data_IF_421489718003
#
_entry.id   IF_421489718003
#
_cell.length_a   1.000
_cell.length_b   1.000
_cell.length_c   1.000
_cell.angle_alpha   90.00
_cell.angle_beta   90.00
_cell.angle_gamma   90.00
#
_symmetry.space_group_name_H-M   'P 1'
#
loop_
_entity.id
_entity.type
_entity.pdbx_description
1 polymer ?
#
# COMPACT_ATOMS: atom_id res chain seq x y z
N UNK A 1 -11.02 18.05 9.68
CA UNK A 1 -10.12 18.67 10.44
C UNK A 1 -9.23 18.71 11.45
N UNK A 2 -7.83 18.87 11.55
CA UNK A 2 -6.82 18.36 12.28
C UNK A 2 -6.35 19.50 13.18
N UNK A 3 -7.04 19.52 14.88
CA UNK A 3 -6.28 20.23 15.75
C UNK A 3 -4.88 20.78 16.12
N UNK A 4 -4.46 21.59 15.59
CA UNK A 4 -2.42 21.16 16.13
C UNK A 4 -1.85 20.50 14.87
N UNK A 5 -1.80 20.20 13.80
CA UNK A 5 -1.36 19.30 13.11
C UNK A 5 0.23 19.43 13.50
N UNK A 6 1.17 20.12 13.65
CA UNK A 6 2.26 19.78 14.36
C UNK A 6 2.60 18.54 15.50
N UNK A 7 1.98 18.76 16.62
CA UNK A 7 1.75 17.39 17.34
C UNK A 7 1.13 16.80 17.68
N UNK A 8 0.06 16.48 16.95
CA UNK A 8 -1.05 15.97 16.57
C UNK A 8 -0.70 15.02 15.71
N UNK A 9 -0.24 15.03 14.80
CA UNK A 9 0.46 14.22 13.52
C UNK A 9 1.02 12.89 14.03
N UNK A 10 2.50 13.39 14.63
CA UNK A 10 3.27 12.39 14.95
C UNK A 10 2.65 11.85 16.23
N UNK A 11 2.11 11.78 16.86
CA UNK A 11 0.91 11.27 17.85
C UNK A 11 0.22 10.19 18.05
N UNK A 12 -0.38 10.33 16.32
CA UNK A 12 -1.30 9.86 16.37
C UNK A 12 -0.99 8.15 14.95
N UNK A 13 0.24 8.97 14.59
CA UNK A 13 0.66 7.71 13.76
C UNK A 13 1.89 7.03 14.90
N UNK A 14 2.49 7.43 16.06
CA UNK A 14 2.83 6.58 16.60
C UNK A 14 1.74 5.52 17.60
N UNK A 15 0.67 5.82 17.92
CA UNK A 15 -0.39 5.22 18.26
C UNK A 15 -0.68 4.46 17.40
N UNK A 16 -1.20 5.01 16.63
CA UNK A 16 -1.53 4.12 15.13
C UNK A 16 -0.66 3.14 14.85
N UNK A 17 0.47 2.89 14.23
CA UNK A 17 1.46 2.13 14.27
C UNK A 17 1.66 1.06 14.91
N UNK A 18 1.37 1.82 16.19
CA UNK A 18 1.49 0.20 18.06
C UNK A 18 0.60 -0.45 17.68
N UNK A 19 -0.89 -0.07 17.89
CA UNK A 19 -1.74 -0.53 17.89
C UNK A 19 -2.13 -1.22 16.69
N UNK A 20 -1.97 -1.20 15.22
CA UNK A 20 -1.79 -1.82 14.21
C UNK A 20 -1.12 -3.13 14.36
N UNK A 21 0.27 -2.73 14.81
CA UNK A 21 1.11 -4.46 15.30
C UNK A 21 0.83 -5.32 16.43
N UNK A 22 0.53 -4.37 17.49
CA UNK A 22 0.09 -5.37 18.39
C UNK A 22 -1.29 -5.94 17.80
N UNK A 23 -2.09 -5.94 17.37
CA UNK A 23 -3.35 -6.49 16.64
C UNK A 23 -2.67 -7.24 15.56
N UNK A 24 -2.22 -7.16 14.65
CA UNK A 24 -1.29 -7.97 13.45
C UNK A 24 -0.85 -8.91 14.27
N UNK A 25 0.25 -8.48 15.80
CA UNK A 25 1.14 -10.07 16.44
C UNK A 25 -0.02 -10.67 17.12
N UNK A 26 -0.97 -10.04 17.41
CA UNK A 26 -1.95 -10.84 18.31
C UNK A 26 -3.56 -11.93 17.09
N UNK A 27 -3.29 -11.69 16.13
CA UNK A 27 -3.79 -12.34 14.80
C UNK A 27 -2.92 -13.71 14.78
N UNK A 28 -1.36 -13.09 14.36
CA UNK A 28 -0.57 -14.27 13.88
C UNK A 28 -0.90 -15.01 14.57
N UNK A 29 -0.46 -15.32 16.29
CA UNK A 29 -0.44 -15.89 17.47
C UNK A 29 -1.77 -16.56 17.47
N UNK A 30 -3.21 -16.15 17.35
CA UNK A 30 -4.26 -16.70 17.27
C UNK A 30 -4.40 -18.08 15.95
N UNK A 31 -4.08 -17.58 14.70
CA UNK A 31 -3.23 -18.52 13.91
C UNK A 31 -2.86 -19.83 14.11
N UNK A 32 -1.55 -19.56 14.72
CA UNK A 32 -0.40 -20.43 14.79
C UNK A 32 -1.27 -21.30 16.04
N UNK A 33 -2.05 -21.12 17.00
CA UNK A 33 -2.22 -21.53 18.27
C UNK A 33 -3.18 -22.63 17.77
N UNK A 34 -4.08 -22.25 16.26
CA UNK A 34 -5.02 -23.25 16.12
C UNK A 34 -4.79 -24.26 15.07
N UNK A 35 -3.98 -23.53 14.23
CA UNK A 35 -3.37 -24.23 12.51
C UNK A 35 -2.32 -24.97 12.74
N UNK A 36 -2.05 -26.07 11.68
CA UNK A 36 -0.72 -26.26 11.98
C UNK A 36 0.23 -25.96 10.51
N UNK A 37 1.50 -25.71 10.65
CA UNK A 37 2.30 -24.65 9.59
C UNK A 37 1.59 -25.55 7.99
N UNK A 38 1.53 -26.87 8.05
CA UNK A 38 1.01 -27.36 6.56
C UNK A 38 0.12 -26.63 6.02
N UNK A 39 -1.12 -26.22 6.80
CA UNK A 39 -2.82 -26.09 6.43
C UNK A 39 -2.57 -24.51 6.42
N UNK A 40 -1.97 -24.01 6.86
CA UNK A 40 -1.57 -22.68 6.33
C UNK A 40 -0.96 -22.09 4.98
N UNK A 41 -0.15 -23.21 4.32
CA UNK A 41 0.96 -22.91 3.46
C UNK A 41 -0.27 -23.47 2.27
N UNK A 42 -1.33 -24.38 2.85
CA UNK A 42 -1.97 -25.13 1.91
C UNK A 42 -3.49 -24.62 1.60
N UNK A 43 -3.77 -23.16 2.36
CA UNK A 43 -5.12 -22.63 2.43
C UNK A 43 -4.96 -21.69 1.61
N UNK A 44 -5.70 -21.38 0.96
CA UNK A 44 -5.80 -20.26 0.07
C UNK A 44 -6.45 -19.05 0.56
N UNK A 45 -7.12 -19.23 1.85
CA UNK A 45 -7.55 -18.20 2.86
C UNK A 45 -7.61 -18.32 4.06
N UNK A 46 -6.40 -17.98 4.82
CA UNK A 46 -6.26 -18.46 6.44
C UNK A 46 -7.11 -18.34 7.05
N UNK A 47 -7.84 -16.92 7.09
CA UNK A 47 -8.93 -16.64 7.89
C UNK A 47 -10.00 -17.18 7.97
N UNK A 48 -10.36 -17.55 7.02
CA UNK A 48 -11.63 -18.80 6.71
C UNK A 48 -11.41 -20.81 7.24
N UNK A 49 -10.37 -20.69 6.99
CA UNK A 49 -9.77 -22.40 7.62
C UNK A 49 -9.51 -21.97 8.94
N UNK A 50 -9.36 -21.20 10.19
CA UNK A 50 -9.27 -20.47 11.10
C UNK A 50 -10.63 -20.46 11.51
N UNK A 51 -11.27 -19.79 11.01
CA UNK A 51 -12.46 -19.62 11.18
C UNK A 51 -13.80 -21.32 11.42
N UNK A 52 -13.20 -21.92 10.58
CA UNK A 52 -13.82 -23.35 10.49
C UNK A 52 -13.48 -24.34 11.72
N UNK A 53 -12.61 -24.07 12.22
CA UNK A 53 -11.79 -24.73 13.00
C UNK A 53 -12.51 -24.72 14.72
N UNK A 54 -12.90 -22.82 14.78
CA UNK A 54 -12.97 -22.37 16.01
C UNK A 54 -14.53 -22.43 15.83
N UNK A 55 -15.42 -21.66 14.93
CA UNK A 55 -16.72 -21.96 14.67
C UNK A 55 -17.13 -22.36 13.26
N UNK A 56 -17.71 -23.30 12.90
CA UNK A 56 -17.97 -24.03 11.43
C UNK A 56 -19.26 -23.02 11.34
N UNK A 57 -20.14 -22.49 12.46
CA UNK A 57 -21.49 -21.94 11.77
C UNK A 57 -21.51 -20.32 11.46
N UNK A 58 -19.80 -19.51 11.86
CA UNK A 58 -19.65 -18.42 11.62
C UNK A 58 -18.97 -18.32 10.09
N UNK A 59 -18.60 -19.28 9.51
CA UNK A 59 -18.10 -19.27 8.00
C UNK A 59 -18.36 -18.33 7.22
N UNK A 60 -19.32 -18.49 6.74
CA UNK A 60 -20.35 -17.40 6.37
C UNK A 60 -20.06 -15.93 6.61
N UNK A 61 -20.37 -15.55 7.87
CA UNK A 61 -19.81 -14.04 8.00
C UNK A 61 -18.75 -13.90 7.96
N UNK A 62 -17.71 -14.11 8.27
CA UNK A 62 -16.21 -14.06 8.15
C UNK A 62 -15.87 -14.19 6.76
N UNK A 63 -16.64 -14.57 5.56
CA UNK A 63 -15.94 -14.50 4.32
C UNK A 63 -16.90 -13.33 4.01
N UNK A 64 -17.95 -13.12 4.39
CA UNK A 64 -18.60 -12.07 3.34
C UNK A 64 -17.80 -10.25 4.26
N UNK A 65 -16.94 -10.36 5.55
CA UNK A 65 -16.83 -9.56 6.48
C UNK A 65 -15.22 -9.38 5.53
N UNK A 66 -14.61 -10.12 5.18
CA UNK A 66 -13.23 -10.20 4.24
C UNK A 66 -13.69 -9.47 2.78
N UNK A 67 -14.85 -10.14 2.18
CA UNK A 67 -15.14 -9.69 0.88
C UNK A 67 -15.64 -7.78 0.67
N UNK A 68 -16.17 -7.87 1.83
CA UNK A 68 -16.59 -6.24 2.05
C UNK A 68 -15.49 -5.08 2.46
N UNK A 69 -14.59 -5.96 2.82
CA UNK A 69 -13.51 -5.00 3.59
C UNK A 69 -12.39 -4.65 2.19
N UNK A 70 -11.98 -5.78 1.66
CA UNK A 70 -11.60 -6.02 0.38
C UNK A 70 -12.10 -5.41 -0.81
N UNK A 71 -13.30 -5.34 -0.93
CA UNK A 71 -14.06 -4.13 -1.90
C UNK A 71 -13.99 -2.93 -1.86
N UNK A 72 -13.78 -2.39 -0.59
CA UNK A 72 -13.94 -0.97 0.14
C UNK A 72 -12.32 -0.25 0.03
N UNK A 73 -11.54 -1.28 0.07
CA UNK A 73 -10.04 -1.21 -0.24
C UNK A 73 -9.74 -0.95 -1.36
N UNK A 74 -10.23 -1.55 -2.51
CA UNK A 74 -10.03 -1.31 -3.89
C UNK A 74 -10.80 -0.02 -4.48
N UNK A 75 -12.21 0.55 -3.96
CA UNK A 75 -12.71 1.32 -3.92
C UNK A 75 -12.08 2.89 -3.52
N UNK A 76 -11.61 2.65 -2.12
CA UNK A 76 -10.33 3.59 -1.99
C UNK A 76 -9.48 3.77 -2.70
N UNK A 77 -8.84 2.83 -3.15
CA UNK A 77 -7.54 2.73 -4.27
C UNK A 77 -7.81 3.44 -5.29
N UNK A 78 -8.96 3.32 -5.64
CA UNK A 78 -9.45 3.86 -7.11
C UNK A 78 -9.37 5.48 -6.65
N UNK A 79 -10.21 5.72 -5.57
CA UNK A 79 -10.73 6.84 -6.03
C UNK A 79 -9.22 7.98 -5.31
N UNK A 80 -8.78 7.11 -4.37
CA UNK A 80 -7.46 8.14 -4.31
C UNK A 80 -6.30 8.07 -5.35
N UNK A 81 -6.13 7.18 -6.12
CA UNK A 81 -5.54 7.16 -7.62
C UNK A 81 -6.14 7.88 -8.04
N UNK A 82 -7.17 8.33 -8.64
CA UNK A 82 -8.02 9.53 -9.73
C UNK A 82 -7.75 11.09 -9.06
N UNK A 83 -7.47 11.27 -8.12
CA UNK A 83 -7.15 12.39 -7.57
C UNK A 83 -5.50 13.07 -7.75
N UNK A 84 -4.85 11.58 -8.04
CA UNK A 84 -3.16 12.23 -8.48
C UNK A 84 -3.21 12.29 -9.98
N UNK A 85 -4.64 12.07 -10.85
CA UNK A 85 -4.03 11.57 -11.80
C UNK A 85 -4.94 13.20 -12.56
N UNK A 86 -6.12 13.51 -11.79
CA UNK A 86 -6.50 14.74 -11.83
C UNK A 86 -5.73 15.63 -11.74
N UNK A 87 -4.90 16.53 -10.33
CA UNK A 87 -3.86 16.94 -9.99
C UNK A 87 -2.52 17.12 -11.09
N UNK A 88 -1.81 15.71 -11.58
CA UNK A 88 -1.34 15.39 -12.91
C UNK A 88 -1.37 16.09 -14.03
N UNK A 89 -2.68 15.99 -14.17
CA UNK A 89 -3.76 16.69 -15.63
C UNK A 89 -3.11 18.30 -15.30
N UNK A 90 -3.56 18.77 -14.33
CA UNK A 90 -3.99 20.09 -14.23
C UNK A 90 -2.59 21.08 -14.06
N UNK A 91 -1.17 20.16 -13.72
CA UNK A 91 -0.11 20.32 -14.25
C UNK A 91 0.92 20.07 -15.52
N UNK A 92 -0.15 19.92 -16.21
CA UNK A 92 0.46 19.94 -17.78
C UNK A 92 1.20 18.23 -17.51
N UNK A 93 1.38 17.48 -16.78
CA UNK A 93 2.24 16.25 -17.24
C UNK A 93 1.19 15.26 -17.66
N UNK A 94 0.12 15.16 -17.95
CA UNK A 94 -0.86 14.72 -18.58
C UNK A 94 -1.67 15.03 -19.19
N UNK A 95 -2.59 14.27 -20.02
CA UNK A 95 -3.73 15.11 -21.16
C UNK A 95 -4.67 15.23 -20.57
N UNK A 96 -5.01 16.59 -20.91
CA UNK A 96 -5.67 17.24 -20.34
C UNK A 96 -7.53 16.68 -20.44
N UNK A 97 -7.72 15.43 -20.45
CA UNK A 97 -8.86 14.93 -21.01
C UNK A 97 -8.78 14.15 -19.27
N UNK A 98 -7.83 14.37 -18.66
CA UNK A 98 -8.02 13.34 -17.33
C UNK A 98 -8.39 14.84 -16.33
N UNK A 99 -8.68 16.14 -16.79
CA UNK A 99 -9.24 17.20 -15.65
C UNK A 99 -10.32 17.35 -15.98
N UNK A 100 -11.19 16.37 -16.85
CA UNK A 100 -12.27 16.75 -17.01
C UNK A 100 -13.12 16.41 -15.96
N UNK A 101 -14.24 17.11 -15.25
CA UNK A 101 -15.26 17.15 -14.57
C UNK A 101 -16.62 16.54 -14.48
N UNK A 102 -16.89 15.51 -14.25
CA UNK A 102 -18.21 15.54 -14.68
C UNK A 102 -19.51 16.69 -13.82
N UNK A 103 -20.76 16.66 -14.03
CA UNK A 103 -21.37 17.19 -13.36
C UNK A 103 -21.20 17.31 -11.28
N UNK A 104 -20.87 15.74 -10.85
CA UNK A 104 -21.08 16.03 -9.37
C UNK A 104 -19.27 16.08 -9.23
N UNK A 105 -18.10 16.92 -9.84
CA UNK A 105 -17.27 16.84 -9.69
C UNK A 105 -16.37 15.99 -9.57
N UNK A 106 -16.45 15.06 -9.81
CA UNK A 106 -15.73 13.53 -10.10
C UNK A 106 -14.93 13.79 -11.47
N UNK A 107 -13.56 13.06 -11.34
CA UNK A 107 -13.10 12.73 -12.61
C UNK A 107 -13.37 11.37 -13.19
N UNK A 108 -14.28 11.08 -13.84
CA UNK A 108 -14.74 9.75 -14.54
C UNK A 108 -14.14 9.15 -15.30
N UNK A 109 -13.05 10.34 -16.51
CA UNK A 109 -12.27 9.30 -17.23
C UNK A 109 -11.33 8.70 -16.35
N UNK A 110 -10.41 9.47 -15.23
CA UNK A 110 -9.38 8.95 -14.82
C UNK A 110 -9.72 8.04 -13.74
N UNK A 111 -10.99 7.42 -13.08
CA UNK A 111 -11.69 6.51 -12.56
C UNK A 111 -11.62 5.08 -13.91
N UNK A 112 -12.26 5.49 -14.83
CA UNK A 112 -12.77 3.94 -15.96
C UNK A 112 -11.54 4.04 -16.16
N UNK A 113 -9.73 5.05 -16.87
CA UNK A 113 -8.76 4.18 -17.04
C UNK A 113 -7.92 3.08 -16.10
N UNK A 114 -7.83 4.10 -14.84
CA UNK A 114 -7.89 3.28 -13.59
C UNK A 114 -8.15 2.23 -13.51
N UNK A 115 -9.75 1.90 -13.34
CA UNK A 115 -10.23 0.24 -13.32
C UNK A 115 -9.83 -0.60 -14.49
N UNK A 116 -9.95 0.08 -15.92
CA UNK A 116 -9.74 -0.36 -17.16
C UNK A 116 -8.32 -1.12 -16.67
N UNK A 117 -6.79 0.10 -16.55
CA UNK A 117 -5.51 -0.71 -16.30
C UNK A 117 -5.19 -1.82 -15.48
N UNK A 118 -6.20 -1.97 -13.60
CA UNK A 118 -5.86 -2.48 -13.15
C UNK A 118 -6.79 -4.19 -13.45
N UNK A 119 -7.76 -3.93 -13.83
CA UNK A 119 -8.65 -4.62 -14.54
C UNK A 119 -7.57 -5.78 -15.59
N UNK A 120 -7.01 -4.92 -16.28
CA UNK A 120 -6.03 -6.00 -17.21
C UNK A 120 -4.94 -6.28 -16.53
N UNK A 121 -4.32 -5.67 -15.46
CA UNK A 121 -2.85 -5.65 -15.08
C UNK A 121 -3.47 -7.40 -14.06
N UNK A 122 -4.61 -7.32 -13.21
CA UNK A 122 -5.25 -9.01 -12.72
C UNK A 122 -5.38 -10.05 -13.98
N UNK A 123 -6.01 -9.88 -14.89
CA UNK A 123 -6.31 -10.84 -16.15
C UNK A 123 -4.60 -11.27 -16.62
N UNK A 124 -4.21 -10.43 -16.63
CA UNK A 124 -2.27 -11.05 -17.11
C UNK A 124 -1.73 -11.92 -16.30
N UNK A 125 -1.64 -11.05 -14.71
CA UNK A 125 -0.79 -11.74 -13.63
C UNK A 125 -1.54 -12.65 -12.76
N UNK A 126 -0.53 -13.98 -12.24
CA UNK A 126 -1.04 -14.39 -11.16
C UNK A 126 -0.74 -13.55 -9.67
N UNK A 127 -1.71 -13.38 -8.88
CA UNK A 127 -1.32 -12.78 -7.63
C UNK A 127 -0.02 -12.89 -6.72
N UNK A 128 0.65 -13.83 -6.64
CA UNK A 128 1.94 -14.22 -5.86
C UNK A 128 2.98 -13.18 -6.84
N UNK A 129 3.23 -13.14 -8.14
CA UNK A 129 3.85 -12.02 -9.30
C UNK A 129 3.21 -10.86 -8.72
N UNK A 130 2.03 -10.56 -9.02
CA UNK A 130 1.30 -9.06 -9.10
C UNK A 130 2.24 -8.64 -7.48
N UNK A 131 1.89 -8.95 -6.19
CA UNK A 131 2.33 -8.64 -4.89
C UNK A 131 4.44 -8.22 -5.13
N UNK A 132 4.89 -9.15 -5.44
CA UNK A 132 6.41 -9.12 -5.51
C UNK A 132 6.68 -7.83 -6.32
N UNK A 133 5.32 -7.65 -7.69
CA UNK A 133 6.45 -6.46 -8.28
C UNK A 133 5.29 -5.15 -8.37
N UNK A 134 4.64 -4.85 -7.12
CA UNK A 134 3.77 -3.83 -6.62
C UNK A 134 4.84 -3.22 -5.52
N UNK A 135 5.20 -4.63 -4.36
CA UNK A 135 6.20 -4.43 -3.96
C UNK A 135 7.46 -3.69 -4.24
N UNK A 136 8.05 -4.11 -5.00
CA UNK A 136 9.51 -3.98 -5.89
C UNK A 136 9.39 -2.54 -6.18
N UNK A 137 8.46 -1.61 -7.03
CA UNK A 137 8.07 -0.49 -7.32
C UNK A 137 7.22 0.45 -5.97
N UNK A 138 7.01 -0.22 -4.95
CA UNK A 138 6.07 0.88 -3.62
C UNK A 138 7.70 1.22 -2.87
N UNK A 139 8.74 0.31 -2.72
CA UNK A 139 10.20 0.51 -1.96
C UNK A 139 10.90 1.45 -3.19
N UNK A 140 10.93 1.14 -4.27
CA UNK A 140 11.65 2.14 -5.02
C UNK A 140 10.92 3.29 -5.13
N UNK A 141 9.42 3.68 -5.28
CA UNK A 141 8.98 4.70 -4.84
C UNK A 141 9.52 5.55 -3.58
N UNK A 142 9.43 4.65 -2.81
CA UNK A 142 9.70 5.02 -1.25
C UNK A 142 11.21 5.87 -1.16
N UNK A 143 12.15 4.85 -2.11
CA UNK A 143 13.86 5.36 -1.99
C UNK A 143 13.62 6.60 -2.52
N UNK A 144 12.92 7.10 -3.63
CA UNK A 144 12.94 8.01 -4.00
C UNK A 144 12.03 9.29 -3.74
N UNK A 145 11.32 9.49 -2.75
CA UNK A 145 10.43 10.31 -1.73
C UNK A 145 11.58 10.46 -1.05
N UNK A 146 12.35 9.76 0.05
CA UNK A 146 13.14 9.90 0.80
C UNK A 146 14.56 10.52 0.26
N UNK A 147 14.97 10.52 -0.99
CA UNK A 147 16.40 11.01 -1.40
C UNK A 147 15.79 12.65 -1.98
N UNK A 148 14.35 12.86 -2.48
CA UNK A 148 13.75 13.88 -2.66
C UNK A 148 13.70 14.71 -1.24
N UNK A 149 13.27 14.21 -0.11
CA UNK A 149 13.44 15.05 1.25
C UNK A 149 14.87 15.22 1.22
N UNK A 150 15.88 14.60 1.05
CA UNK A 150 17.23 15.28 1.52
C UNK A 150 17.60 16.07 0.82
N UNK A 151 17.08 16.10 -0.84
CA UNK A 151 17.46 17.15 -1.85
C UNK A 151 17.13 18.13 -1.29
N UNK A 152 15.73 18.22 -1.00
CA UNK A 152 14.97 19.40 -0.10
C UNK A 152 15.25 20.45 0.70
N UNK A 153 16.47 19.03 2.01
CA UNK A 153 17.15 19.34 2.87
C UNK A 153 18.27 20.20 2.10
N UNK A 154 18.64 20.00 1.02
CA UNK A 154 20.17 21.07 0.86
C UNK A 154 19.43 21.99 0.00
N UNK A 155 18.55 22.03 -0.65
CA UNK A 155 18.55 23.10 -1.54
C UNK A 155 17.93 24.10 -0.78
N UNK A 156 16.87 24.26 -0.03
CA UNK A 156 15.82 24.87 0.95
C UNK A 156 15.81 24.56 2.54
N UNK A 157 17.12 24.90 2.73
CA UNK A 157 17.32 24.66 4.59
C UNK A 157 16.13 26.02 5.16
N UNK A 158 16.30 26.99 4.88
CA UNK A 158 15.15 27.84 5.24
C UNK A 158 14.02 27.85 5.49
N UNK A 159 13.12 26.78 5.00
CA UNK A 159 11.66 26.77 4.79
C UNK A 159 11.24 26.72 6.32
N UNK A 160 10.38 27.03 6.98
CA UNK A 160 9.67 27.10 7.96
C UNK A 160 8.99 25.11 7.80
N UNK A 161 9.76 23.98 8.86
CA UNK A 161 9.44 22.88 8.92
C UNK A 161 8.69 22.76 10.25
N UNK A 162 7.54 22.42 10.29
CA UNK A 162 6.83 22.08 11.32
C UNK A 162 7.25 20.60 11.95
N UNK A 163 7.67 19.37 11.43
CA UNK A 163 8.12 18.67 12.13
C UNK A 163 9.54 18.22 11.21
N UNK A 164 10.28 17.82 12.07
CA UNK A 164 11.75 17.14 11.32
C UNK A 164 12.20 15.96 11.95
N UNK A 165 12.06 15.39 10.94
CA UNK A 165 12.50 13.83 10.84
C UNK A 165 14.45 14.22 10.87
N UNK A 166 14.73 12.78 12.03
CA UNK A 166 15.97 12.52 12.32
C UNK A 166 16.94 12.18 11.26
N UNK A 167 18.35 12.53 10.92
CA UNK A 167 18.97 12.11 9.75
C UNK A 167 19.55 10.74 9.43
N UNK A 168 19.60 9.82 10.76
CA UNK A 168 20.28 8.54 10.42
C UNK A 168 18.84 7.36 10.37
N UNK A 169 17.79 8.59 10.32
CA UNK A 169 16.59 7.77 9.90
C UNK A 169 16.20 7.47 8.62
N UNK A 170 16.22 8.42 8.60
CA UNK A 170 16.77 8.54 6.73
C UNK A 170 17.80 7.65 5.95
N UNK A 171 18.85 7.93 6.36
CA UNK A 171 19.81 7.14 5.58
C UNK A 171 19.50 5.93 5.75
N UNK A 172 18.72 5.42 6.90
CA UNK A 172 18.39 3.77 7.54
C UNK A 172 17.39 3.52 6.73
N UNK A 173 16.42 4.11 6.35
CA UNK A 173 15.28 4.00 5.43
C UNK A 173 15.90 3.47 4.31
N UNK A 174 16.72 4.28 3.18
CA UNK A 174 17.41 4.34 2.49
C UNK A 174 18.06 3.25 2.08
N UNK A 175 19.08 2.76 3.08
CA UNK A 175 19.56 1.32 3.25
C UNK A 175 18.64 0.29 3.01
N UNK A 176 17.90 0.32 4.04
CA UNK A 176 16.22 -0.70 3.90
C UNK A 176 15.81 -0.98 2.36
N UNK A 177 15.64 0.07 2.25
CA UNK A 177 14.14 0.04 0.70
C UNK A 177 15.67 0.04 -0.14
N UNK A 178 16.75 -0.41 -0.35
CA UNK A 178 18.04 -0.63 -1.50
C UNK A 178 18.18 -2.27 -0.90
N UNK A 179 18.23 -2.63 -0.09
CA UNK A 179 18.14 -3.89 0.38
C UNK A 179 17.44 -4.54 0.12
N UNK A 180 15.60 -4.27 0.51
CA UNK A 180 14.82 -5.04 -0.49
C UNK A 180 14.30 -5.23 -1.69
N UNK A 181 14.94 -3.83 -2.37
CA UNK A 181 15.04 -3.83 -3.90
C UNK A 181 15.81 -4.96 -4.52
N UNK A 182 17.46 -4.80 -3.58
CA UNK A 182 18.26 -6.08 -4.08
C UNK A 182 17.85 -7.48 -3.96
N UNK A 183 17.74 -7.65 -2.90
CA UNK A 183 17.36 -9.25 -2.45
C UNK A 183 16.13 -10.13 -3.36
N UNK A 184 15.07 -9.43 -4.27
CA UNK A 184 14.58 -10.22 -5.22
C UNK A 184 15.24 -10.48 -6.44
N UNK A 185 16.06 -9.41 -6.49
CA UNK A 185 16.62 -9.48 -8.15
C UNK A 185 18.01 -10.65 -7.31
N UNK A 186 18.56 -10.90 -6.32
CA UNK A 186 19.40 -11.67 -6.05
C UNK A 186 18.97 -13.13 -6.14
N UNK A 187 17.66 -13.18 -5.11
CA UNK A 187 17.02 -14.76 -4.90
C UNK A 187 16.25 -14.92 -6.10
N UNK A 188 16.03 -14.46 -7.05
CA UNK A 188 15.31 -15.00 -8.50
C UNK A 188 15.78 -14.51 -9.17
N UNK A 189 17.09 -14.83 -10.22
CA UNK A 189 17.79 -14.93 -11.32
C UNK A 189 17.23 -15.42 -12.49
N UNK A 190 15.74 -15.25 -12.29
CA UNK A 190 15.21 -15.79 -13.83
C UNK A 190 14.88 -14.49 -14.07
N UNK A 191 15.77 -14.49 -15.56
CA UNK A 191 15.42 -13.16 -16.59
C UNK A 191 14.29 -13.65 -17.58
N UNK A 192 13.60 -14.77 -17.18
CA UNK A 192 12.60 -14.15 -18.03
C UNK A 192 10.73 -13.67 -18.07
N UNK A 193 10.94 -12.70 -17.10
CA UNK A 193 10.19 -11.84 -17.39
C UNK A 193 9.95 -10.34 -17.44
N UNK A 194 11.38 -10.02 -18.54
CA UNK A 194 11.81 -8.49 -18.44
C UNK A 194 11.43 -7.87 -19.65
N UNK A 195 10.35 -8.74 -20.53
CA UNK A 195 9.39 -8.81 -21.18
C UNK A 195 7.55 -8.49 -21.25
#
# INVERSE_FOLDING_TARGET
EIKSPTDTIPKSLLSGLSIVTLLYLLTNISYLAVLTPQEIISSDSVAVTWMNRVFPSAQRVISLGISTSLMSSSFNGILSASRIFYRASQDGQLPVIYSMLNDHHSPVVAVILITILSSIAVIASNLIYLVKYVGLGSWCLNMLHMIGLLKLRYQKPDLPRPYKVWLPFVFGNITFSVFLIFIPVILSPNIEHVY
#
